data_IF_846572260560
#
_entry.id   IF_846572260560
#
_cell.length_a   1.000
_cell.length_b   1.000
_cell.length_c   1.000
_cell.angle_alpha   90.00
_cell.angle_beta   90.00
_cell.angle_gamma   90.00
#
_symmetry.space_group_name_H-M   'P 1'
#
loop_
_entity.id
_entity.type
_entity.pdbx_description
1 polymer ?
#
# COMPACT_ATOMS: atom_id res chain seq x y z
N UNK A 1 -24.23 -5.05 -6.51
CA UNK A 1 -22.79 -5.41 -5.99
C UNK A 1 -22.02 -4.71 -5.03
N UNK A 2 -21.88 -5.41 -3.90
CA UNK A 2 -21.20 -4.54 -2.84
C UNK A 2 -19.77 -3.80 -3.49
N UNK A 3 -19.03 -2.83 -3.45
CA UNK A 3 -18.18 -2.12 -3.94
C UNK A 3 -17.26 -2.97 -2.98
N UNK A 4 -16.22 -3.62 -3.67
CA UNK A 4 -15.22 -4.32 -2.97
C UNK A 4 -14.01 -4.11 -2.81
N UNK A 5 -14.50 -2.42 -2.89
CA UNK A 5 -12.99 -1.78 -3.11
C UNK A 5 -13.63 -0.37 -2.27
N UNK A 6 -12.95 -0.21 -1.25
CA UNK A 6 -13.31 0.61 -0.26
C UNK A 6 -12.24 2.01 -0.68
N UNK A 7 -12.62 3.15 -1.21
CA UNK A 7 -11.83 4.33 -1.54
C UNK A 7 -12.30 5.40 -0.83
N UNK A 8 -10.84 6.55 -0.50
CA UNK A 8 -10.58 7.22 0.66
C UNK A 8 -9.97 8.61 -0.29
N UNK A 9 -10.56 9.49 -0.05
CA UNK A 9 -10.19 10.82 -0.58
C UNK A 9 -9.59 11.50 0.36
N UNK A 10 -9.15 11.08 1.67
CA UNK A 10 -8.40 11.89 2.39
C UNK A 10 -7.92 10.94 3.52
N UNK A 11 -6.70 11.75 4.22
CA UNK A 11 -5.82 10.74 5.09
C UNK A 11 -6.58 10.46 6.09
N UNK A 12 -7.70 11.18 7.06
CA UNK A 12 -7.94 11.13 8.16
C UNK A 12 -9.43 10.38 8.20
N UNK A 13 -9.48 10.17 7.16
CA UNK A 13 -10.78 9.25 6.85
C UNK A 13 -10.36 7.69 6.35
N UNK A 14 -9.21 7.29 5.66
CA UNK A 14 -8.40 6.44 5.76
C UNK A 14 -7.67 5.97 7.30
N UNK A 15 -7.04 6.74 7.98
CA UNK A 15 -6.55 6.27 9.12
C UNK A 15 -7.55 5.93 9.96
N UNK A 16 -8.63 6.00 10.37
CA UNK A 16 -9.81 5.85 11.13
C UNK A 16 -10.19 4.87 10.80
N UNK A 17 -10.76 4.36 9.61
CA UNK A 17 -11.26 3.03 8.62
C UNK A 17 -10.41 1.58 9.10
N UNK A 18 -9.21 2.09 8.04
CA UNK A 18 -8.07 1.04 8.41
C UNK A 18 -8.11 0.59 9.89
N UNK A 19 -7.61 1.65 10.67
CA UNK A 19 -7.31 1.01 12.56
C UNK A 19 -8.44 0.70 12.83
N UNK A 20 -10.11 1.01 12.81
CA UNK A 20 -11.19 0.10 13.10
C UNK A 20 -10.96 -1.24 12.66
N UNK A 21 -10.60 -1.54 11.74
CA UNK A 21 -10.45 -2.84 10.78
C UNK A 21 -9.45 -4.14 11.34
N UNK A 22 -8.25 -2.99 11.54
CA UNK A 22 -7.47 -3.48 12.04
C UNK A 22 -6.80 -3.91 13.57
N UNK A 23 -7.13 -2.70 14.16
CA UNK A 23 -6.91 -3.26 15.77
C UNK A 23 -7.88 -4.43 16.42
N UNK A 24 -7.42 -5.55 16.44
CA UNK A 24 -8.60 -6.16 16.95
C UNK A 24 -8.19 -6.42 18.00
N UNK A 25 -8.84 -6.89 19.33
CA UNK A 25 -8.66 -7.35 20.69
C UNK A 25 -8.42 -5.69 21.56
N UNK A 26 -8.64 -5.02 21.28
CA UNK A 26 -8.92 -3.70 23.11
C UNK A 26 -10.26 -3.00 22.57
N UNK A 27 -10.54 -3.31 23.74
CA UNK A 27 -12.37 -2.36 24.21
C UNK A 27 -11.65 -0.61 23.50
N UNK A 28 -11.04 -0.35 24.00
CA UNK A 28 -10.62 1.01 23.47
C UNK A 28 -11.04 1.33 22.17
N UNK A 29 -11.85 2.70 22.54
CA UNK A 29 -11.50 3.81 21.14
C UNK A 29 -10.39 4.10 20.53
N UNK A 30 -10.66 4.61 19.09
CA UNK A 30 -9.66 5.03 18.19
C UNK A 30 -8.70 6.01 18.45
N UNK A 31 -9.93 7.14 19.92
CA UNK A 31 -9.13 7.88 20.21
C UNK A 31 -8.02 7.73 21.67
N UNK A 32 -8.58 6.89 22.12
CA UNK A 32 -7.80 5.88 23.04
C UNK A 32 -6.71 5.01 22.58
N UNK A 33 -6.95 4.60 21.49
CA UNK A 33 -5.50 3.55 21.09
C UNK A 33 -4.43 4.70 20.47
N UNK A 34 -4.88 5.98 19.88
CA UNK A 34 -3.74 6.67 19.53
C UNK A 34 -2.99 7.06 20.84
N UNK A 35 -3.86 7.57 21.62
CA UNK A 35 -3.34 8.54 22.82
C UNK A 35 -2.15 7.26 24.07
N UNK A 36 -2.61 6.29 23.93
CA UNK A 36 -1.98 4.97 24.40
C UNK A 36 -0.85 4.84 23.34
N UNK A 37 -0.52 4.95 21.93
CA UNK A 37 0.46 4.93 20.65
C UNK A 37 0.69 3.56 20.38
N UNK A 38 -1.16 2.88 20.44
CA UNK A 38 -1.50 1.61 20.05
C UNK A 38 -1.33 1.69 18.27
N UNK A 39 -1.57 3.07 17.50
CA UNK A 39 -1.55 3.00 16.06
C UNK A 39 0.25 2.98 15.70
N UNK A 40 0.08 2.30 14.68
CA UNK A 40 1.40 2.45 14.04
C UNK A 40 0.94 3.76 12.94
N UNK A 41 1.08 5.16 13.37
CA UNK A 41 1.16 5.97 12.40
C UNK A 41 1.88 6.04 11.39
N UNK A 42 3.14 6.15 11.64
CA UNK A 42 4.55 5.78 10.83
C UNK A 42 3.60 5.01 9.52
N UNK A 43 3.63 3.87 9.82
CA UNK A 43 2.91 2.65 8.65
C UNK A 43 1.78 3.30 8.09
N UNK A 44 0.93 3.67 8.73
CA UNK A 44 -0.35 4.20 8.31
C UNK A 44 -0.40 5.57 7.11
N UNK A 45 1.02 6.29 8.07
CA UNK A 45 1.54 7.25 6.78
C UNK A 45 2.29 6.72 5.52
N UNK A 46 3.30 5.59 5.60
CA UNK A 46 3.78 5.11 4.66
C UNK A 46 2.91 4.48 3.46
N UNK A 47 1.90 3.68 3.69
CA UNK A 47 0.72 3.28 3.37
C UNK A 47 -0.13 4.24 1.86
N UNK A 48 -0.34 5.43 3.37
CA UNK A 48 -0.84 6.45 2.13
C UNK A 48 -0.32 6.73 1.31
N UNK A 49 1.46 7.36 1.57
CA UNK A 49 2.04 7.54 0.26
C UNK A 49 1.87 6.48 -0.48
N UNK A 50 2.05 5.52 -0.50
CA UNK A 50 1.83 3.71 -1.23
C UNK A 50 0.95 4.44 -2.32
N UNK A 51 -0.20 4.31 -1.42
CA UNK A 51 -1.91 4.73 -2.43
C UNK A 51 -1.31 5.90 -3.17
N UNK A 52 -1.03 6.92 -2.53
CA UNK A 52 -1.19 8.24 -3.82
C UNK A 52 0.03 8.52 -4.70
N UNK A 53 0.89 6.98 -4.75
CA UNK A 53 1.55 6.95 -5.80
C UNK A 53 1.09 5.43 -6.93
N UNK A 54 -0.08 4.91 -6.66
CA UNK A 54 -0.71 4.02 -7.02
C UNK A 54 -1.29 4.47 -8.46
N UNK A 55 -1.33 4.12 -9.80
CA UNK A 55 -2.13 4.36 -10.79
C UNK A 55 -3.67 4.31 -10.66
N UNK A 56 -4.49 4.61 -11.19
CA UNK A 56 -5.81 4.51 -10.88
C UNK A 56 -6.59 3.50 -11.26
N UNK A 57 -5.90 2.60 -11.89
CA UNK A 57 -6.41 0.63 -11.90
C UNK A 57 -5.58 0.05 -10.92
N UNK A 58 -4.73 0.17 -10.20
CA UNK A 58 -3.83 -0.14 -9.23
C UNK A 58 -4.81 0.10 -7.60
N UNK A 59 -4.72 -0.83 -7.06
CA UNK A 59 -4.94 -1.42 -5.87
C UNK A 59 -4.25 -1.76 -5.07
N UNK A 60 -4.56 -1.79 -3.48
CA UNK A 60 -3.56 -2.24 -2.51
C UNK A 60 -5.02 -3.41 -2.47
N UNK A 61 -4.82 -4.37 -2.11
CA UNK A 61 -4.82 -5.75 -1.53
C UNK A 61 -4.71 -6.19 -0.01
N UNK A 62 -5.37 -7.10 1.04
CA UNK A 62 -5.27 -7.46 2.24
C UNK A 62 -5.79 -9.30 1.74
N UNK A 63 -4.81 -9.92 2.49
CA UNK A 63 -4.96 -10.71 2.17
C UNK A 63 -4.73 -12.09 3.57
N UNK A 64 -5.78 -13.02 4.42
CA UNK A 64 -5.13 -13.64 5.59
C UNK A 64 -3.94 -14.20 4.98
N UNK A 65 -3.53 -14.92 5.99
CA UNK A 65 -1.73 -15.36 5.83
C UNK A 65 -1.71 -16.48 5.65
N UNK A 66 -2.64 -16.98 5.82
CA UNK A 66 -2.62 -18.92 5.40
C UNK A 66 -3.22 -18.67 3.54
N UNK A 67 -3.80 -17.89 2.82
CA UNK A 67 -4.41 -17.66 1.88
C UNK A 67 -3.23 -17.03 1.32
N UNK A 68 -2.47 -15.83 1.46
CA UNK A 68 -1.03 -15.71 1.20
C UNK A 68 0.34 -16.56 1.12
N UNK A 69 0.44 -17.52 2.16
CA UNK A 69 1.21 -18.31 1.75
C UNK A 69 0.62 -19.46 0.91
N UNK A 70 -0.61 -19.65 0.74
CA UNK A 70 -1.24 -20.99 -0.26
C UNK A 70 -0.77 -20.02 -1.96
N UNK A 71 -0.76 -18.72 -2.38
CA UNK A 71 -0.88 -17.76 -3.53
C UNK A 71 0.89 -17.58 -3.64
N UNK A 72 1.08 -16.52 -2.56
CA UNK A 72 2.61 -16.66 -3.07
C UNK A 72 3.83 -17.55 -3.28
N UNK A 73 3.33 -18.47 -2.75
CA UNK A 73 4.84 -19.74 -2.50
C UNK A 73 5.22 -19.91 -1.21
N UNK A 74 5.73 -20.63 -0.55
CA UNK A 74 6.61 -20.91 0.56
C UNK A 74 7.96 -20.18 0.05
N UNK A 75 8.04 -19.29 0.95
CA UNK A 75 9.68 -18.06 1.10
C UNK A 75 9.91 -18.71 2.41
N UNK A 76 10.88 -18.60 2.56
CA UNK A 76 11.74 -19.07 4.48
C UNK A 76 11.62 -17.46 4.98
N UNK A 77 10.53 -16.90 4.97
CA UNK A 77 11.03 -15.17 5.37
C UNK A 77 9.26 -14.67 5.17
N UNK A 78 8.82 -14.64 6.71
CA UNK A 78 7.44 -13.59 6.68
C UNK A 78 6.97 -13.49 5.87
N UNK A 79 5.81 -14.14 5.56
CA UNK A 79 5.10 -14.25 4.27
C UNK A 79 4.54 -12.89 3.65
N UNK A 80 4.32 -12.12 2.74
CA UNK A 80 3.80 -10.53 2.66
C UNK A 80 2.42 -11.26 2.61
N UNK A 81 1.57 -10.38 3.60
CA UNK A 81 0.14 -10.19 3.48
C UNK A 81 -0.36 -8.93 2.51
N UNK A 82 0.43 -7.74 2.22
CA UNK A 82 -0.22 -6.79 1.47
C UNK A 82 0.62 -7.05 -0.08
N UNK A 83 -0.17 -6.75 -0.38
CA UNK A 83 -0.11 -6.58 -2.38
C UNK A 83 -0.30 -5.22 -2.87
N UNK A 84 0.15 -4.65 -4.01
CA UNK A 84 -0.40 -4.19 -4.63
C UNK A 84 -0.38 -4.67 -6.29
N UNK A 85 -1.66 -4.25 -7.16
CA UNK A 85 -1.87 -5.05 -8.97
C UNK A 85 -3.32 -3.93 -8.72
N UNK A 86 -3.60 -5.04 -9.62
CA UNK A 86 -4.57 -4.22 -10.95
C UNK A 86 -5.65 -5.69 -11.21
N UNK A 87 -7.12 -5.14 -10.92
CA UNK A 87 -7.93 -6.36 -11.28
C UNK A 87 -8.59 -6.31 -12.53
N UNK A 88 -7.74 -7.33 -13.74
CA UNK A 88 -8.37 -7.32 -14.88
C UNK A 88 -9.38 -8.12 -15.47
N UNK A 89 -10.00 -8.88 -14.23
CA UNK A 89 -11.20 -9.83 -14.52
C UNK A 89 -12.00 -9.67 -13.27
N UNK A 90 -13.36 -9.77 -13.55
CA UNK A 90 -13.67 -10.52 -12.17
C UNK A 90 -15.22 -10.79 -13.01
N UNK A 91 -15.12 -12.06 -11.60
CA UNK A 91 -16.52 -13.17 -11.65
C UNK A 91 -16.84 -12.67 -10.66
N UNK A 92 -18.37 -13.58 -10.11
CA UNK A 92 -19.17 -13.61 -9.27
C UNK A 92 -18.67 -13.79 -7.81
N UNK A 93 -17.62 -14.72 -7.83
CA UNK A 93 -17.23 -14.91 -6.58
C UNK A 93 -15.25 -14.80 -6.44
N UNK A 94 -14.91 -14.38 -7.51
CA UNK A 94 -13.48 -13.82 -7.60
C UNK A 94 -12.92 -13.23 -8.47
N UNK A 95 -11.57 -12.41 -8.36
CA UNK A 95 -10.92 -11.63 -9.34
C UNK A 95 -9.94 -12.45 -9.71
N UNK A 96 -9.20 -11.34 -11.02
CA UNK A 96 -7.79 -11.96 -11.41
C UNK A 96 -7.50 -10.47 -11.19
N UNK A 97 -6.18 -10.78 -10.30
CA UNK A 97 -5.69 -9.82 -9.82
C UNK A 97 -4.17 -9.29 -10.28
N UNK A 98 -3.65 -9.25 -11.23
CA UNK A 98 -2.21 -8.90 -11.94
C UNK A 98 -1.84 -8.34 -11.71
N UNK A 99 -0.16 -8.42 -12.11
CA UNK A 99 0.95 -7.83 -11.94
C UNK A 99 1.05 -7.24 -10.68
N UNK A 100 0.97 -7.99 -9.54
CA UNK A 100 0.78 -8.41 -7.90
C UNK A 100 2.12 -8.11 -7.43
N UNK A 101 2.64 -7.17 -6.73
CA UNK A 101 3.87 -7.05 -5.92
C UNK A 101 3.52 -6.38 -4.22
N UNK A 102 4.71 -7.51 -3.51
CA UNK A 102 4.19 -7.00 -1.95
C UNK A 102 4.54 -5.46 -1.91
N UNK A 103 3.41 -5.21 -0.95
CA UNK A 103 3.34 -3.60 -0.49
C UNK A 103 4.10 -2.90 0.04
N UNK A 104 5.22 -4.18 0.80
CA UNK A 104 6.07 -3.43 2.02
C UNK A 104 7.26 -3.08 1.67
N UNK A 105 7.52 -3.44 0.39
CA UNK A 105 9.00 -2.52 -0.04
C UNK A 105 8.43 -1.47 -1.37
N UNK A 106 7.49 -1.09 -1.44
CA UNK A 106 6.92 -0.11 -2.47
C UNK A 106 6.22 0.68 -1.80
N UNK A 107 5.92 1.08 -0.09
CA UNK A 107 5.70 1.45 1.02
C UNK A 107 7.28 2.08 1.58
N UNK A 108 8.17 1.60 1.37
CA UNK A 108 9.34 2.83 1.81
C UNK A 108 9.35 3.06 0.68
N UNK A 109 9.82 2.63 -0.43
CA UNK A 109 10.01 3.90 -1.66
C UNK A 109 9.15 4.82 -1.90
N UNK A 110 8.02 4.28 -1.57
CA UNK A 110 6.41 5.65 -1.33
C UNK A 110 7.29 6.85 -0.83
N UNK A 111 7.36 6.33 0.14
CA UNK A 111 8.18 7.47 1.80
C UNK A 111 9.49 8.00 1.63
N UNK A 112 10.08 7.42 0.45
CA UNK A 112 11.80 8.14 -0.08
C UNK A 112 10.99 9.31 -1.16
N UNK A 113 10.04 8.92 -1.79
CA UNK A 113 10.05 9.72 -2.72
C UNK A 113 9.48 10.85 -2.39
N UNK A 114 8.06 10.73 -1.63
CA UNK A 114 7.44 11.90 -0.80
C UNK A 114 8.40 12.49 -0.03
N UNK A 115 9.61 12.30 1.03
CA UNK A 115 10.70 12.90 1.67
C UNK A 115 11.25 13.96 0.48
N UNK A 116 12.08 13.28 -0.55
CA UNK A 116 12.50 14.18 -1.87
C UNK A 116 11.92 15.40 -2.42
N UNK A 117 10.51 15.09 -2.51
CA UNK A 117 9.51 15.70 -2.75
C UNK A 117 9.74 17.30 -1.71
N UNK A 118 9.20 16.84 -0.60
CA UNK A 118 9.11 18.05 0.08
C UNK A 118 10.47 18.16 0.56
N UNK A 119 11.80 18.02 0.59
CA UNK A 119 12.73 18.40 0.61
C UNK A 119 13.01 19.38 -0.85
N UNK A 120 12.66 19.14 -1.64
CA UNK A 120 13.24 20.13 -3.38
C UNK A 120 12.36 21.11 -2.91
N UNK A 121 10.76 20.66 -2.68
CA UNK A 121 10.07 22.59 -2.37
C UNK A 121 10.44 22.95 -1.11
N UNK A 122 11.29 22.51 -0.66
CA UNK A 122 11.82 23.67 0.52
C UNK A 122 13.30 24.29 0.28
N UNK A 123 13.76 23.59 -0.84
CA UNK A 123 15.10 24.50 -0.92
C UNK A 123 15.13 26.14 -1.74
N UNK A 124 15.92 26.32 -1.36
CA UNK A 124 15.96 28.18 -2.48
C UNK A 124 16.51 27.79 -3.58
N UNK A 125 17.09 28.95 -4.07
CA UNK A 125 17.52 28.68 -5.45
C UNK A 125 19.28 28.17 -5.48
N UNK A 126 19.70 27.09 -4.42
CA UNK A 126 20.93 26.09 -5.36
C UNK A 126 20.41 25.13 -5.97
N UNK A 127 21.18 25.50 -7.17
CA UNK A 127 21.15 25.12 -8.34
C UNK A 127 21.50 23.83 -8.07
N UNK A 128 22.98 23.25 -7.50
CA UNK A 128 23.58 22.11 -8.22
C UNK A 128 22.56 21.04 -6.96
N UNK A 129 22.38 21.80 -5.48
CA UNK A 129 22.10 20.99 -4.57
C UNK A 129 20.91 20.75 -4.70
N UNK A 130 19.51 21.26 -5.72
CA UNK A 130 18.27 20.63 -6.56
C UNK A 130 18.23 19.86 -7.50
N UNK A 131 19.80 20.13 -8.82
CA UNK A 131 20.05 18.78 -9.24
C UNK A 131 20.07 17.48 -8.96
N UNK A 132 21.44 17.48 -7.87
CA UNK A 132 20.59 16.26 -7.72
C UNK A 132 20.06 15.11 -6.83
N UNK A 133 18.82 16.17 -5.86
CA UNK A 133 17.55 15.87 -5.36
C UNK A 133 16.72 15.12 -6.45
N UNK A 134 17.06 16.12 -7.57
CA UNK A 134 15.98 15.79 -9.04
C UNK A 134 16.36 14.41 -9.16
N UNK A 135 17.47 14.48 -9.31
CA UNK A 135 18.37 12.95 -9.89
C UNK A 135 17.89 11.71 -9.05
N UNK A 136 18.05 11.95 -7.89
CA UNK A 136 17.56 11.07 -6.60
C UNK A 136 16.18 10.66 -6.53
N UNK A 137 15.28 10.92 -6.71
CA UNK A 137 14.17 11.46 -7.11
C UNK A 137 13.14 10.80 -8.06
N UNK A 138 14.11 10.65 -9.64
CA UNK A 138 14.20 10.28 -10.62
C UNK A 138 14.00 8.64 -10.62
N UNK A 139 15.19 8.10 -10.08
CA UNK A 139 16.01 6.96 -9.84
C UNK A 139 14.84 6.19 -9.02
N UNK A 140 14.27 6.77 -7.87
CA UNK A 140 13.48 6.19 -6.77
C UNK A 140 12.32 5.98 -7.16
N UNK A 141 11.36 7.09 -8.32
CA UNK A 141 10.37 7.06 -9.31
C UNK A 141 10.49 5.49 -10.16
N UNK A 142 11.59 5.43 -10.65
CA UNK A 142 11.98 4.72 -11.60
C UNK A 142 12.14 3.04 -11.19
N UNK A 143 12.55 2.90 -9.88
CA UNK A 143 12.36 1.66 -8.55
C UNK A 143 11.34 1.27 -8.36
N UNK A 144 10.06 2.53 -7.86
CA UNK A 144 9.06 2.20 -7.94
C UNK A 144 8.05 1.43 -8.81
N UNK A 145 8.46 2.27 -10.32
CA UNK A 145 7.85 1.69 -10.92
C UNK A 145 8.18 -0.16 -11.46
N UNK A 146 9.52 -0.06 -11.45
CA UNK A 146 10.38 -1.40 -11.51
C UNK A 146 9.92 -2.52 -10.43
N UNK A 147 8.87 -3.25 -10.38
CA UNK A 147 8.60 -4.24 -9.56
C UNK A 147 9.49 -5.28 -9.52
N UNK A 148 10.48 -5.69 -10.66
CA UNK A 148 10.89 -6.61 -10.85
C UNK A 148 11.81 -6.95 -9.23
N UNK A 149 11.82 -8.52 -9.41
CA UNK A 149 12.30 -9.20 -8.55
C UNK A 149 11.28 -8.98 -7.04
N UNK A 150 10.44 -8.03 -7.00
CA UNK A 150 9.39 -8.22 -5.80
C UNK A 150 8.71 -9.41 -5.63
N UNK A 151 8.66 -9.77 -4.55
CA UNK A 151 7.48 -10.76 -4.13
C UNK A 151 6.09 -10.90 -4.72
N UNK A 152 5.85 -11.78 -5.51
CA UNK A 152 4.81 -11.53 -6.10
C UNK A 152 3.69 -12.59 -5.74
N UNK A 153 2.38 -12.68 -5.91
CA UNK A 153 1.11 -13.90 -6.20
C UNK A 153 1.86 -15.12 -7.29
N UNK A 154 1.98 -16.01 -6.91
CA UNK A 154 2.12 -16.98 -8.22
C UNK A 154 0.48 -17.62 -8.88
N UNK A 155 -0.24 -17.48 -7.68
CA UNK A 155 -1.64 -17.90 -8.38
C UNK A 155 -2.27 -16.34 -8.22
N UNK A 156 -3.02 -15.80 -9.73
CA UNK A 156 -3.53 -14.17 -8.75
C UNK A 156 -5.27 -14.33 -8.80
N UNK A 157 -6.12 -15.61 -9.06
CA UNK A 157 -6.92 -15.85 -8.53
C UNK A 157 -7.30 -15.70 -7.34
N UNK A 158 -8.08 -14.75 -7.08
CA UNK A 158 -8.68 -13.90 -5.45
C UNK A 158 -9.83 -14.34 -5.17
N UNK A 159 -10.38 -15.15 -4.50
CA UNK A 159 -11.78 -15.13 -4.09
C UNK A 159 -11.89 -13.89 -3.24
N UNK A 160 -13.75 -13.51 -3.64
CA UNK A 160 -13.60 -12.00 -3.46
C UNK A 160 -13.93 -12.05 -1.64
N UNK A 161 -14.61 -13.66 -1.23
CA UNK A 161 -14.71 -13.89 0.09
C UNK A 161 -13.83 -14.00 0.78
N UNK A 162 -12.60 -14.09 0.43
CA UNK A 162 -11.43 -14.32 1.22
C UNK A 162 -10.37 -13.09 1.42
N UNK A 163 -10.67 -12.05 0.89
CA UNK A 163 -10.00 -10.86 0.59
C UNK A 163 -10.17 -9.68 2.38
N UNK A 164 -9.55 -9.33 3.06
CA UNK A 164 -9.54 -8.61 4.25
C UNK A 164 -10.13 -7.51 3.69
N UNK A 165 -8.97 -6.76 2.64
CA UNK A 165 -9.58 -5.40 2.37
C UNK A 165 -9.30 -5.25 1.08
N UNK A 166 -9.49 -3.76 -0.16
CA UNK A 166 -9.29 -3.77 -0.97
C UNK A 166 -9.40 -2.56 -1.28
N UNK A 167 -8.25 -1.66 -1.13
CA UNK A 167 -8.19 -0.38 -1.20
C UNK A 167 -7.05 0.56 -2.14
N UNK A 168 -8.63 1.45 -2.13
CA UNK A 168 -7.47 2.82 -3.64
C UNK A 168 -7.84 4.31 -2.57
N UNK A 169 -7.05 4.73 -3.03
CA UNK A 169 -7.42 6.20 -3.17
C UNK A 169 -7.85 6.97 -3.75
N UNK A 170 -9.12 7.83 -3.93
CA UNK A 170 -9.49 8.96 -4.64
C UNK A 170 -9.03 9.98 -5.05
N UNK A 171 -8.61 10.77 -5.83
CA UNK A 171 -8.26 11.95 -6.23
C UNK A 171 -8.70 13.25 -5.90
#
# INVERSE_FOLDING_TARGET
>A
MADLITEYANYDAFVREWHSETVTDDDSSLEEARDQGLLNEQKSRQLWQLLGLLDTDELLIQLPEWLADEKGGSMDKTTPTMFVGTITRETEDAILFENSAAARSLMRLAHKIHSLEKGIENIGVDTDHHERLAKQLQDHQQQFCNRDGLPSLTDEWLPKSQLITAVQRSD
#
